data_IF_655860605400
#
_entry.id   IF_655860605400
#
_cell.length_a   1.000
_cell.length_b   1.000
_cell.length_c   1.000
_cell.angle_alpha   90.00
_cell.angle_beta   90.00
_cell.angle_gamma   90.00
#
_symmetry.space_group_name_H-M   'P 1'
#
loop_
_entity.id
_entity.type
_entity.pdbx_description
1 polymer ?
#
# COMPACT_ATOMS: atom_id res chain seq x y z
N UNK A 1 -4.82 6.00 7.50
CA UNK A 1 -5.29 5.79 6.34
C UNK A 1 -6.32 6.46 5.71
N UNK A 2 -6.79 6.83 4.48
CA UNK A 2 -7.28 7.68 3.48
C UNK A 2 -8.24 6.90 2.51
N UNK A 3 -9.29 7.20 2.40
CA UNK A 3 -9.96 6.63 1.20
C UNK A 3 -9.76 7.61 -0.15
N UNK A 4 -9.98 7.11 -1.24
CA UNK A 4 -9.53 8.38 -2.23
C UNK A 4 -10.36 7.08 -3.14
N UNK A 5 -10.78 8.04 -4.73
CA UNK A 5 -11.53 7.50 -5.71
C UNK A 5 -10.20 7.25 -6.81
N UNK A 6 -10.26 6.18 -7.86
CA UNK A 6 -9.59 6.09 -8.80
C UNK A 6 -9.23 7.17 -9.60
N UNK A 7 -10.18 7.96 -9.69
CA UNK A 7 -9.96 9.04 -10.64
C UNK A 7 -9.18 10.48 -10.15
N UNK A 8 -9.42 10.11 -8.43
CA UNK A 8 -8.54 11.45 -7.75
C UNK A 8 -7.35 11.04 -7.90
N UNK A 9 -7.18 9.45 -7.97
CA UNK A 9 -5.18 9.09 -7.53
C UNK A 9 -4.69 9.39 -9.24
N UNK A 10 -5.90 9.37 -10.04
CA UNK A 10 -4.95 9.90 -11.73
C UNK A 10 -4.68 10.95 -11.68
N UNK A 11 -5.80 11.86 -11.20
CA UNK A 11 -5.34 13.66 -11.26
C UNK A 11 -4.56 14.03 -10.11
N UNK A 12 -4.06 13.29 -8.83
CA UNK A 12 -3.67 13.70 -8.26
C UNK A 12 -2.66 13.06 -7.75
N UNK A 13 -1.56 11.84 -8.50
CA UNK A 13 -0.82 11.03 -8.19
C UNK A 13 0.61 11.21 -7.54
N UNK A 14 1.33 12.57 -8.27
CA UNK A 14 1.91 12.39 -7.18
C UNK A 14 2.16 13.23 -6.04
N UNK A 15 1.17 13.96 -5.51
CA UNK A 15 0.58 14.35 -4.19
C UNK A 15 0.24 13.46 -3.80
N UNK A 16 -0.66 12.42 -3.62
CA UNK A 16 -0.38 11.28 -2.91
C UNK A 16 0.12 10.30 -2.97
N UNK A 17 1.53 10.18 -3.72
CA UNK A 17 2.71 9.42 -3.50
C UNK A 17 3.06 10.48 -2.55
N UNK A 18 3.13 11.59 -2.68
CA UNK A 18 4.49 11.97 -1.74
C UNK A 18 3.68 12.01 -0.03
N UNK A 19 2.34 12.13 -0.28
CA UNK A 19 1.78 11.65 1.06
C UNK A 19 1.56 10.05 1.25
N UNK A 20 1.73 8.52 1.02
CA UNK A 20 2.11 7.75 1.01
C UNK A 20 3.56 7.77 1.23
N UNK A 21 4.49 8.57 0.47
CA UNK A 21 6.00 8.01 1.45
C UNK A 21 6.49 8.43 2.50
N UNK A 22 5.35 9.25 2.62
CA UNK A 22 5.48 10.23 4.20
C UNK A 22 4.61 9.18 5.71
N UNK A 23 4.48 8.35 4.99
CA UNK A 23 3.56 7.59 6.08
C UNK A 23 1.97 7.14 6.01
N UNK A 24 1.53 7.64 4.94
CA UNK A 24 -0.10 7.37 4.85
C UNK A 24 -0.15 6.74 4.13
N UNK A 25 -1.49 5.54 4.46
CA UNK A 25 -2.01 4.39 4.02
C UNK A 25 -2.77 4.84 2.58
N UNK A 26 -3.45 4.49 2.00
CA UNK A 26 -4.09 4.79 0.52
C UNK A 26 -5.12 3.41 0.37
N UNK A 27 -6.69 3.66 0.27
CA UNK A 27 -8.05 2.85 -0.02
C UNK A 27 -8.12 3.26 -0.99
N UNK A 28 -7.60 2.90 -2.47
CA UNK A 28 -8.32 3.40 -3.60
C UNK A 28 -9.49 2.98 -3.99
N UNK A 29 -10.38 2.98 -3.86
CA UNK A 29 -11.96 2.70 -4.83
C UNK A 29 -12.23 2.42 -5.74
N UNK A 30 -12.37 1.18 -6.40
CA UNK A 30 -12.48 1.42 -7.75
C UNK A 30 -13.98 0.68 -7.57
N UNK A 31 -14.67 0.80 -9.18
CA UNK A 31 -16.23 0.00 -9.25
C UNK A 31 -15.99 -1.43 -8.75
N UNK A 32 -17.47 -1.85 -8.42
CA UNK A 32 -17.08 -3.64 -8.18
C UNK A 32 -16.13 -3.59 -7.03
N UNK A 33 -16.12 -2.73 -6.36
CA UNK A 33 -15.44 -3.44 -5.05
C UNK A 33 -14.04 -4.02 -5.36
N UNK A 34 -13.64 -3.57 -6.32
CA UNK A 34 -12.03 -3.89 -6.65
C UNK A 34 -11.20 -2.93 -5.79
N UNK A 35 -11.60 -2.65 -4.67
CA UNK A 35 -10.33 -1.93 -4.06
C UNK A 35 -8.95 -2.10 -4.25
N UNK A 36 -8.05 -1.29 -3.95
CA UNK A 36 -6.75 -1.29 -4.17
C UNK A 36 -6.27 -0.76 -2.47
N UNK A 37 -5.00 -1.14 -2.39
CA UNK A 37 -4.60 -0.44 -0.96
C UNK A 37 -2.99 0.07 -1.49
N UNK A 38 -2.57 1.57 -1.14
CA UNK A 38 -1.43 1.49 -1.85
C UNK A 38 -0.60 2.04 -0.21
N UNK A 39 0.56 1.76 -0.39
CA UNK A 39 1.65 2.12 0.61
C UNK A 39 2.96 2.05 0.03
N UNK A 40 3.71 2.66 1.26
CA UNK A 40 5.15 2.98 0.47
C UNK A 40 6.23 1.96 0.69
N UNK A 41 6.99 1.53 0.19
CA UNK A 41 7.79 0.42 -0.10
C UNK A 41 8.60 -0.33 1.23
N UNK A 42 8.63 0.92 2.00
CA UNK A 42 9.15 0.44 3.28
C UNK A 42 7.91 -0.18 4.31
N UNK A 43 6.81 0.27 4.31
CA UNK A 43 5.60 -0.35 5.00
C UNK A 43 5.38 -1.33 4.87
N UNK A 44 5.14 -1.54 3.60
CA UNK A 44 5.41 -2.62 2.66
C UNK A 44 6.38 -4.00 3.65
N UNK A 45 7.99 -3.62 3.46
CA UNK A 45 8.34 -4.72 3.89
C UNK A 45 8.19 -4.49 5.16
N UNK A 46 8.27 -3.70 6.06
CA UNK A 46 7.49 -3.87 7.47
C UNK A 46 6.73 -4.59 7.79
N UNK A 47 5.73 -4.59 7.17
CA UNK A 47 4.26 -5.22 7.26
C UNK A 47 4.69 -7.35 6.86
N UNK A 48 5.60 -7.22 5.74
CA UNK A 48 5.26 -8.69 5.31
C UNK A 48 6.69 -9.29 6.59
N UNK A 49 7.44 -8.38 6.68
CA UNK A 49 8.63 -9.14 7.91
C UNK A 49 7.86 -9.24 8.82
N UNK A 50 6.72 -8.55 9.58
CA UNK A 50 6.45 -9.04 11.10
C UNK A 50 5.25 -9.80 10.92
N UNK A 51 4.87 -9.45 9.64
CA UNK A 51 3.55 -11.33 9.52
C UNK A 51 4.35 -12.33 9.00
N UNK A 52 5.51 -12.82 8.63
CA UNK A 52 5.94 -13.66 8.52
C UNK A 52 7.52 -14.08 9.34
N UNK A 53 7.37 -13.32 10.28
CA UNK A 53 8.49 -13.73 11.66
C UNK A 53 8.68 -15.20 11.70
N UNK A 54 7.65 -16.03 11.61
CA UNK A 54 7.93 -17.62 11.67
C UNK A 54 8.23 -17.99 10.35
N UNK A 55 7.82 -18.10 9.29
CA UNK A 55 7.70 -18.24 7.73
C UNK A 55 8.57 -17.65 7.31
N UNK A 56 9.34 -16.26 7.64
CA UNK A 56 10.15 -15.43 6.75
C UNK A 56 11.03 -16.03 5.95
N UNK A 57 11.99 -16.83 7.05
CA UNK A 57 12.96 -17.78 5.87
C UNK A 57 12.94 -18.59 4.82
N UNK A 58 11.63 -19.01 5.15
CA UNK A 58 11.39 -20.14 4.09
C UNK A 58 10.70 -19.42 2.96
N UNK A 59 10.25 -18.11 3.21
CA UNK A 59 9.92 -17.65 1.91
C UNK A 59 11.31 -16.80 1.17
N UNK A 60 12.32 -16.92 2.25
CA UNK A 60 13.42 -16.02 1.76
C UNK A 60 14.76 -17.14 0.77
N UNK A 61 14.46 -18.59 1.54
CA UNK A 61 14.71 -19.87 0.74
C UNK A 61 14.42 -20.02 -0.72
N UNK A 62 13.41 -19.29 -0.98
CA UNK A 62 13.27 -19.28 -2.57
C UNK A 62 13.43 -19.00 -3.82
#
# INVERSE_FOLDING_TARGET
MLAVKSMDVRDNFKTLCDKVFNGETLIISRPKNENVVMLSEYEYNEMIKAKNNADYLAMIDK
#
